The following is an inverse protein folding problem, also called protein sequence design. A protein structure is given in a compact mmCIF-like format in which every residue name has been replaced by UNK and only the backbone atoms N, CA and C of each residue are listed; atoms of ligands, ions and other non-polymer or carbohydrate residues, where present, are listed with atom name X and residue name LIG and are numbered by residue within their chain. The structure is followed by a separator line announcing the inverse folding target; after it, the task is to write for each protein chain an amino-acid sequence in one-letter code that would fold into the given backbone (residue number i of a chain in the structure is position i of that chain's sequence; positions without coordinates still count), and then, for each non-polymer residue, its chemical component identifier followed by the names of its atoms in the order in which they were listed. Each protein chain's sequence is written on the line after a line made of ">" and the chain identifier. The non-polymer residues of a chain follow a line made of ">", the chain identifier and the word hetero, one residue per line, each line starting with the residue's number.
data_IF_916920218539
#
_entry.id   IF_916920218539
#
_cell.length_a   1.000
_cell.length_b   1.000
_cell.length_c   1.000
_cell.angle_alpha   90.00
_cell.angle_beta   90.00
_cell.angle_gamma   90.00
#
_symmetry.space_group_name_H-M   'P 1'
#
loop_
_entity.id
_entity.type
_entity.pdbx_description
1 polymer ?
#
# COMPACT_ATOMS: atom_id res chain seq x y z
N UNK A 1 12.48 -15.84 15.04
CA UNK A 1 12.14 -17.01 14.42
C UNK A 1 12.22 -16.30 12.78
N UNK A 2 12.21 -17.16 11.89
CA UNK A 2 12.26 -17.09 10.60
C UNK A 2 11.50 -17.11 9.48
N UNK A 3 11.32 -15.62 8.80
CA UNK A 3 9.89 -15.66 7.44
C UNK A 3 10.36 -15.89 6.22
N UNK A 4 11.43 -16.80 5.85
CA UNK A 4 11.79 -16.87 4.46
C UNK A 4 10.91 -17.49 3.52
N UNK A 5 9.86 -18.39 4.06
CA UNK A 5 8.95 -18.15 2.54
C UNK A 5 8.00 -17.09 2.54
N UNK A 6 8.14 -15.78 2.62
CA UNK A 6 7.72 -14.65 2.38
C UNK A 6 8.02 -14.40 1.05
N UNK A 7 9.69 -14.71 0.67
CA UNK A 7 10.28 -14.42 -0.44
C UNK A 7 9.74 -15.16 -1.44
N UNK A 8 9.92 -16.64 -1.69
CA UNK A 8 9.35 -17.44 -2.43
C UNK A 8 7.61 -17.66 -2.75
N UNK A 9 6.80 -16.80 -1.60
CA UNK A 9 5.09 -16.98 -2.01
C UNK A 9 5.18 -15.79 -2.72
N UNK A 10 4.65 -15.55 -3.75
CA UNK A 10 3.95 -14.34 -5.58
C UNK A 10 2.51 -13.70 -4.05
N UNK A 11 2.31 -12.43 -3.82
CA UNK A 11 1.34 -11.64 -3.04
C UNK A 11 -0.16 -12.58 -4.10
N UNK A 12 -1.08 -11.99 -3.49
CA UNK A 12 -2.49 -12.80 -4.11
C UNK A 12 -3.25 -11.57 -4.38
N UNK A 13 -2.75 -11.46 -5.87
CA UNK A 13 -4.35 -10.09 -5.97
C UNK A 13 -5.68 -10.77 -6.68
N UNK A 14 -5.71 -11.95 -6.77
CA UNK A 14 -6.65 -11.57 -7.85
C UNK A 14 -8.55 -11.69 -6.66
N UNK A 15 -8.67 -11.39 -5.52
CA UNK A 15 -9.26 -10.81 -4.74
C UNK A 15 -8.94 -9.48 -4.04
N UNK A 16 -8.27 -8.90 -4.17
CA UNK A 16 -7.66 -7.62 -3.73
C UNK A 16 -8.90 -6.26 -3.76
N UNK A 17 -9.77 -6.01 -4.81
CA UNK A 17 -10.81 -5.65 -5.87
C UNK A 17 -11.91 -5.89 -4.48
N UNK A 18 -12.21 -7.13 -4.40
CA UNK A 18 -13.40 -7.48 -3.64
C UNK A 18 -12.88 -6.91 -1.79
N UNK A 19 -11.72 -7.33 -1.41
CA UNK A 19 -10.99 -6.39 0.14
C UNK A 19 -11.30 -4.81 0.01
N UNK A 20 -10.94 -4.43 -1.02
CA UNK A 20 -11.62 -2.77 -1.21
C UNK A 20 -12.47 -2.81 -1.10
N UNK A 21 -13.41 -3.42 -1.88
CA UNK A 21 -15.13 -3.25 -2.11
C UNK A 21 -15.71 -3.42 -0.46
N UNK A 22 -15.04 -4.50 -0.06
CA UNK A 22 -15.33 -4.68 1.79
C UNK A 22 -14.90 -4.05 2.65
N UNK A 23 -14.04 -3.21 2.63
CA UNK A 23 -13.67 -1.84 3.35
C UNK A 23 -14.59 -0.94 3.20
N UNK A 24 -14.69 -0.41 1.64
CA UNK A 24 -15.25 0.57 1.51
C UNK A 24 -16.85 0.46 2.12
N UNK A 25 -17.39 -0.96 1.80
CA UNK A 25 -18.88 -1.20 2.33
C UNK A 25 -18.72 -0.44 3.72
N UNK A 26 -17.56 -0.59 4.54
CA UNK A 26 -17.57 -0.32 6.02
C UNK A 26 -16.97 0.94 6.64
N UNK A 27 -16.72 1.84 5.42
CA UNK A 27 -16.32 3.29 5.15
C UNK A 27 -15.38 3.83 5.47
N UNK A 28 -14.28 2.78 4.50
CA UNK A 28 -12.95 3.21 4.07
C UNK A 28 -12.94 4.27 2.97
N UNK A 29 -12.62 4.91 2.73
CA UNK A 29 -13.06 5.83 1.48
C UNK A 29 -12.04 5.98 0.65
N UNK A 30 -12.54 4.60 0.04
CA UNK A 30 -11.78 3.89 -1.45
C UNK A 30 -13.00 4.14 -2.41
N UNK A 31 -12.42 4.51 -3.24
CA UNK A 31 -13.13 4.90 -4.69
C UNK A 31 -13.42 4.27 -5.66
N UNK A 32 -14.47 4.13 -6.29
CA UNK A 32 -14.80 3.33 -7.68
C UNK A 32 -13.85 2.87 -8.38
N UNK A 33 -12.98 3.98 -8.56
CA UNK A 33 -11.39 3.73 -9.44
C UNK A 33 -10.22 2.72 -8.97
N UNK A 34 -10.11 3.11 -7.36
CA UNK A 34 -8.89 2.68 -6.77
C UNK A 34 -9.54 1.19 -6.80
N UNK A 35 -10.38 0.69 -6.59
CA UNK A 35 -11.19 -0.77 -6.85
C UNK A 35 -11.22 -1.47 -7.90
N UNK A 36 -11.52 -0.46 -8.87
CA UNK A 36 -11.70 -1.06 -10.64
C UNK A 36 -10.22 -1.30 -10.33
N UNK A 37 -9.00 -0.28 -10.32
CA UNK A 37 -7.20 -0.63 -10.23
C UNK A 37 -6.16 -1.22 -9.26
N UNK A 38 -7.40 -1.74 -8.73
CA UNK A 38 -6.75 -2.18 -7.79
C UNK A 38 -5.49 -3.87 -7.94
N UNK A 39 -5.78 -4.11 -8.98
CA UNK A 39 -5.02 -5.55 -8.98
C UNK A 39 -3.61 -4.40 -9.63
N UNK A 40 -3.55 -3.57 -10.71
CA UNK A 40 -2.73 -2.86 -11.72
C UNK A 40 -1.86 -1.90 -10.62
N UNK A 41 -2.63 -1.93 -9.58
CA UNK A 41 -2.21 -0.85 -8.72
C UNK A 41 -1.16 -1.66 -7.60
N UNK A 42 -1.63 -2.79 -7.26
CA UNK A 42 -0.81 -4.00 -6.70
C UNK A 42 0.36 -4.01 -7.33
N UNK A 43 0.50 -4.76 -8.28
CA UNK A 43 1.66 -4.94 -9.47
C UNK A 43 2.54 -3.77 -9.27
N UNK A 44 1.73 -2.65 -9.73
CA UNK A 44 2.73 -1.28 -9.77
C UNK A 44 3.76 -0.74 -8.46
N UNK A 45 3.30 -1.10 -7.64
CA UNK A 45 3.49 -0.92 -6.24
C UNK A 45 5.30 -1.33 -6.02
N UNK A 46 5.71 -2.35 -6.78
CA UNK A 46 7.06 -2.76 -7.08
C UNK A 46 7.74 -2.47 -7.85
N UNK A 47 7.60 -1.52 -9.07
CA UNK A 47 7.55 -1.66 -10.29
C UNK A 47 7.92 0.60 -10.50
N UNK A 48 8.72 0.71 -9.73
CA UNK A 48 8.83 2.30 -9.83
C UNK A 48 9.58 3.18 -10.69
N UNK A 49 9.70 2.15 -11.41
CA UNK A 49 10.50 2.72 -12.94
C UNK A 49 9.08 2.23 -14.20
N UNK A 50 7.72 2.03 -13.34
CA UNK A 50 6.43 2.18 -14.57
C UNK A 50 6.22 3.55 -14.49
N UNK A 51 5.16 3.52 -15.86
CA UNK A 51 4.62 4.37 -16.39
C UNK A 51 2.72 4.47 -15.33
N UNK A 52 2.57 3.00 -14.87
CA UNK A 52 1.47 3.27 -14.05
C UNK A 52 1.65 3.29 -12.30
N UNK A 53 3.25 3.80 -12.14
CA UNK A 53 4.01 3.89 -10.51
C UNK A 53 3.02 5.02 -10.59
N UNK A 54 2.70 6.55 -11.13
CA UNK A 54 2.58 8.17 -11.19
C UNK A 54 0.86 7.90 -10.64
N UNK A 55 0.09 6.87 -11.14
CA UNK A 55 -1.26 6.62 -11.04
C UNK A 55 -1.63 6.01 -9.72
N UNK A 56 -0.48 4.79 -9.25
CA UNK A 56 -0.67 4.59 -7.64
C UNK A 56 -0.03 5.93 -7.03
N UNK A 57 0.78 6.60 -6.97
CA UNK A 57 1.03 7.70 -6.41
C UNK A 57 -0.12 8.75 -6.08
N UNK A 58 -0.96 8.83 -7.37
CA UNK A 58 -1.80 9.91 -7.26
C UNK A 58 -3.09 9.20 -6.34
N UNK A 59 -3.69 7.82 -6.89
CA UNK A 59 -4.38 7.25 -5.60
C UNK A 59 -4.03 7.16 -3.93
N UNK A 60 -2.54 7.00 -4.23
CA UNK A 60 -1.79 6.63 -2.52
C UNK A 60 -0.93 7.53 -2.28
N UNK A 61 -0.92 8.89 -2.31
CA UNK A 61 -0.09 9.94 -2.16
C UNK A 61 0.98 9.59 -0.92
N UNK A 62 0.60 8.78 -0.02
CA UNK A 62 1.50 8.46 1.23
C UNK A 62 2.48 6.54 1.41
N UNK A 63 1.66 6.12 -0.49
CA UNK A 63 2.19 5.06 -0.78
C UNK A 63 3.97 4.98 -0.82
N UNK A 64 4.51 4.38 -0.28
CA UNK A 64 5.81 3.96 -1.26
C UNK A 64 6.25 3.15 -2.10
N UNK A 65 6.29 3.11 -3.69
CA UNK A 65 6.22 2.27 -4.20
C UNK A 65 7.81 1.70 -4.55
N UNK A 66 8.20 0.96 -4.42
CA UNK A 66 9.65 0.04 -4.60
C UNK A 66 9.09 -0.97 -4.45
N UNK A 67 10.74 -1.67 -5.27
CA UNK A 67 10.60 -3.00 -5.05
C UNK A 67 11.82 -3.03 -3.61
N UNK A 68 10.58 -4.17 -2.56
CA UNK A 68 11.91 -3.75 -1.02
C UNK A 68 12.39 -4.98 -1.07
N UNK A 69 12.00 -6.49 -1.96
CA UNK A 69 12.57 -7.71 -1.73
C UNK A 69 13.99 -8.09 -3.00
N UNK A 70 14.03 -6.82 -3.83
CA UNK A 70 15.09 -6.46 -4.85
C UNK A 70 14.57 -8.08 -5.90
N UNK A 71 13.63 -8.80 -6.21
CA UNK A 71 13.71 -9.26 -6.81
C UNK A 71 12.26 -8.92 -8.27
N UNK A 72 13.06 -9.16 -9.12
CA UNK A 72 12.06 -8.45 -10.54
C UNK A 72 10.87 -9.61 -10.35
N UNK A 73 9.44 -9.00 -10.89
CA UNK A 73 8.59 -9.59 -11.28
C UNK A 73 7.28 -9.14 -10.34
N UNK A 74 6.42 -10.22 -10.04
CA UNK A 74 5.47 -9.41 -9.33
C UNK A 74 5.50 -9.48 -7.91
N UNK A 75 5.05 -8.80 -7.18
CA UNK A 75 5.07 -8.84 -5.38
C UNK A 75 5.20 -10.09 -4.91
N UNK A 76 6.10 -10.09 -3.88
CA UNK A 76 6.32 -11.41 -3.30
C UNK A 76 5.60 -10.80 -2.14
N UNK A 77 4.69 -12.24 -1.24
CA UNK A 77 4.43 -11.73 0.40
C UNK A 77 5.49 -10.82 1.03
N UNK A 78 6.18 -10.95 1.25
CA UNK A 78 7.70 -10.01 1.63
C UNK A 78 7.73 -8.51 1.07
N UNK A 79 7.57 -8.52 -0.09
CA UNK A 79 7.10 -7.07 -0.29
C UNK A 79 6.14 -6.25 -0.30
N UNK A 80 4.96 -7.38 -0.03
CA UNK A 80 3.58 -6.59 0.54
C UNK A 80 3.91 -6.35 2.17
N UNK A 81 4.44 -7.32 2.66
CA UNK A 81 4.75 -7.44 4.45
C UNK A 81 5.45 -6.08 4.76
N UNK A 82 6.32 -5.96 3.74
CA UNK A 82 7.17 -4.31 4.06
C UNK A 82 6.72 -3.02 3.92
N UNK A 83 5.93 -3.24 2.81
CA UNK A 83 4.80 -2.10 2.19
C UNK A 83 3.87 -1.54 3.29
N UNK A 84 3.33 -2.93 3.86
CA UNK A 84 2.24 -2.46 5.12
C UNK A 84 2.98 -1.67 6.24
N UNK A 85 4.46 -2.22 6.39
CA UNK A 85 5.41 -1.68 7.81
C UNK A 85 6.04 -0.61 6.87
N UNK A 86 6.15 -0.15 6.45
CA UNK A 86 6.37 0.95 5.83
C UNK A 86 5.43 2.22 6.35
N UNK A 87 4.23 1.82 5.95
CA UNK A 87 3.09 2.76 5.81
C UNK A 87 2.73 3.59 7.25
N UNK A 88 2.83 2.29 8.12
CA UNK A 88 2.55 2.42 9.75
C UNK A 88 3.26 3.57 10.38
N UNK A 89 2.51 4.35 11.11
CA UNK A 89 2.88 5.65 11.69
C UNK A 89 2.97 6.63 10.69
N UNK A 90 3.02 6.53 9.77
CA UNK A 90 3.37 7.70 8.63
C UNK A 90 1.97 8.59 8.20
N UNK A 91 0.82 8.01 8.67
CA UNK A 91 -0.34 8.85 8.23
C UNK A 91 -1.11 9.48 9.30
N UNK A 92 -0.46 9.77 10.20
CA UNK A 92 -0.31 10.98 11.29
C UNK A 92 -0.41 12.19 10.66
N UNK A 93 -1.11 12.66 11.51
CA UNK A 93 -2.15 14.56 10.45
C UNK A 93 -1.29 15.14 12.05
N UNK A 94 -0.06 15.59 12.19
CA UNK A 94 0.54 16.37 12.90
C UNK A 94 -0.19 17.87 13.24
N UNK A 95 -0.72 18.35 12.13
CA UNK A 95 -1.82 19.77 11.93
C UNK A 95 -2.32 19.41 12.76
N UNK A 96 -3.04 18.68 13.16
CA UNK A 96 -4.15 18.45 14.76
C UNK A 96 -4.05 18.63 15.99
N UNK A 97 -2.36 18.57 15.97
CA UNK A 97 -2.18 19.03 17.46
C UNK A 97 -1.87 20.03 17.48
N UNK A 98 -2.86 20.85 18.19
CA UNK A 98 -2.17 22.15 19.26
C UNK A 98 -1.56 21.83 20.04
N UNK A 99 0.11 21.98 19.93
CA UNK A 99 0.54 21.99 20.73
C UNK A 99 0.96 23.44 22.16
N UNK A 100 0.41 24.29 21.06
CA UNK A 100 0.16 25.69 22.13
C UNK A 100 -0.88 25.51 22.79
N UNK A 101 -2.15 24.76 23.53
CA UNK A 101 -3.34 24.95 24.24
C UNK A 101 -2.90 24.06 25.21
N UNK A 102 -1.68 22.89 25.10
CA UNK A 102 -0.86 22.14 26.06
C UNK A 102 -0.07 22.36 26.64
N UNK A 103 0.91 23.54 26.49
CA UNK A 103 1.28 24.02 27.23
C UNK A 103 0.99 24.28 28.94
N UNK A 104 1.39 23.52 29.64
CA UNK A 104 0.88 24.00 31.11
C UNK A 104 1.94 24.95 31.55
#
# INVERSE_FOLDING_TARGET
>A
PGYPFLLDTAAKATDIAEHLKANQAVGVPYTDAMVASAEADMAAQVEPDSDAAEAVAERYPKALIRNFDGRPGKPSEMDALIAYLQVLGTMVDFSAYKAQENLR
#
